data_IF_652675013699
#
_entry.id   IF_652675013699
#
_cell.length_a   1.000
_cell.length_b   1.000
_cell.length_c   1.000
_cell.angle_alpha   90.00
_cell.angle_beta   90.00
_cell.angle_gamma   90.00
#
_symmetry.space_group_name_H-M   'P 1'
#
loop_
_entity.id
_entity.type
_entity.pdbx_description
1 polymer ?
#
# COMPACT_ATOMS: atom_id res chain seq x y z
N UNK A 1 -5.92 14.70 17.06
CA UNK A 1 -5.61 14.20 16.52
C UNK A 1 -5.45 12.63 17.16
N UNK A 2 -5.98 11.50 16.67
CA UNK A 2 -6.34 10.17 17.42
C UNK A 2 -5.16 9.36 16.95
N UNK A 3 -4.30 8.74 17.55
CA UNK A 3 -3.23 7.90 17.31
C UNK A 3 -3.70 6.85 16.79
N UNK A 4 -3.97 6.44 15.68
CA UNK A 4 -4.10 4.81 15.43
C UNK A 4 -3.18 3.76 15.23
N UNK A 5 -3.24 3.52 16.52
CA UNK A 5 -1.87 2.41 16.83
C UNK A 5 -2.29 0.81 15.99
N UNK A 6 -0.94 1.20 14.91
CA UNK A 6 -1.39 -0.52 14.18
C UNK A 6 -1.74 -1.70 15.23
N UNK A 7 -2.25 -2.30 15.41
CA UNK A 7 -2.16 -4.05 15.78
C UNK A 7 -1.32 -4.77 15.03
N UNK A 8 -0.39 -4.96 15.79
CA UNK A 8 0.61 -5.98 14.98
C UNK A 8 -0.11 -7.64 15.67
N UNK A 9 0.05 -8.17 14.74
CA UNK A 9 -1.01 -9.65 14.69
C UNK A 9 0.10 -10.56 15.92
N UNK A 10 -0.51 -11.06 16.82
CA UNK A 10 0.35 -12.05 17.94
C UNK A 10 1.13 -12.97 16.87
N UNK A 11 1.53 -13.57 17.99
CA UNK A 11 2.47 -14.86 17.20
C UNK A 11 1.33 -15.78 16.89
N UNK A 12 1.34 -16.76 15.84
CA UNK A 12 0.08 -17.89 15.92
C UNK A 12 0.29 -18.85 17.15
N UNK A 13 -0.46 -18.96 17.72
CA UNK A 13 -0.97 -20.02 18.38
C UNK A 13 -0.48 -21.75 17.35
N UNK A 14 0.02 -22.68 18.45
CA UNK A 14 0.44 -24.07 17.65
C UNK A 14 -0.81 -24.23 16.91
N UNK A 15 -1.77 -24.51 16.97
CA UNK A 15 -3.01 -24.85 17.09
C UNK A 15 -3.37 -23.80 15.56
N UNK A 16 -3.41 -23.12 15.46
CA UNK A 16 -3.24 -22.25 14.79
C UNK A 16 -2.57 -22.66 13.44
N UNK A 17 -1.26 -22.67 13.39
CA UNK A 17 -0.05 -22.97 12.95
C UNK A 17 -0.65 -24.34 12.21
N UNK A 18 -1.23 -25.20 12.93
CA UNK A 18 -1.24 -26.80 12.11
C UNK A 18 -2.54 -26.78 11.65
N UNK A 19 -3.61 -25.53 11.58
CA UNK A 19 -4.75 -25.70 11.28
C UNK A 19 -4.54 -25.16 9.66
N UNK A 20 -3.87 -23.99 9.49
CA UNK A 20 -3.36 -23.26 8.60
C UNK A 20 -2.38 -24.05 7.40
N UNK A 21 -1.25 -25.15 8.04
CA UNK A 21 -0.76 -26.48 7.49
C UNK A 21 -1.57 -27.15 6.64
N UNK A 22 -2.45 -27.76 7.91
CA UNK A 22 -4.10 -28.74 7.41
C UNK A 22 -4.73 -28.16 5.88
N UNK A 23 -4.98 -26.69 5.88
CA UNK A 23 -5.40 -25.60 4.44
C UNK A 23 -4.57 -25.90 3.69
N UNK A 24 -3.26 -25.38 3.85
CA UNK A 24 -2.10 -25.33 2.57
C UNK A 24 -2.11 -26.57 2.13
N UNK A 25 -2.19 -27.89 2.57
CA UNK A 25 -2.36 -29.38 2.23
C UNK A 25 -3.65 -29.56 1.62
N UNK A 26 -5.08 -29.22 1.92
CA UNK A 26 -5.95 -29.69 0.82
C UNK A 26 -6.16 -28.76 -0.74
N UNK A 27 -6.60 -30.01 -1.20
CA UNK A 27 -6.46 -29.59 -2.56
C UNK A 27 -7.90 -28.88 -3.17
N UNK A 28 -7.39 -27.41 -4.52
CA UNK A 28 -8.73 -26.98 -4.40
C UNK A 28 -9.67 -27.18 -5.15
N UNK A 29 -9.46 -28.84 -5.23
CA UNK A 29 -10.89 -29.21 -5.70
C UNK A 29 -12.17 -29.76 -4.65
N UNK A 30 -11.56 -29.21 -3.48
CA UNK A 30 -12.26 -29.74 -2.15
C UNK A 30 -12.79 -28.29 -1.67
N UNK A 31 -12.48 -27.59 -1.70
CA UNK A 31 -12.69 -25.94 -1.56
C UNK A 31 -14.16 -26.42 -2.00
N UNK A 32 -15.07 -25.75 -0.73
CA UNK A 32 -16.32 -25.36 -0.70
C UNK A 32 -16.62 -23.66 -0.65
N UNK A 33 -17.07 -23.34 -1.88
CA UNK A 33 -17.44 -21.77 -2.25
C UNK A 33 -18.70 -21.66 -1.98
N UNK A 34 -19.74 -22.57 -1.17
CA UNK A 34 -21.47 -22.16 -1.44
C UNK A 34 -21.99 -20.89 -0.44
N UNK A 35 -20.97 -20.48 0.21
CA UNK A 35 -20.88 -19.33 0.94
C UNK A 35 -20.82 -18.03 0.27
N UNK A 36 -20.11 -18.23 -0.28
CA UNK A 36 -19.42 -17.02 -1.29
C UNK A 36 -20.03 -16.74 -2.35
N UNK A 37 -20.76 -15.53 -3.01
CA UNK A 37 -21.22 -15.08 -4.14
C UNK A 37 -20.04 -15.35 -5.27
N UNK A 38 -20.27 -15.80 -6.76
CA UNK A 38 -19.12 -15.88 -7.89
C UNK A 38 -18.74 -14.60 -7.77
N UNK A 39 -17.64 -13.91 -7.95
CA UNK A 39 -16.70 -12.81 -8.34
C UNK A 39 -17.14 -12.61 -9.79
N UNK A 40 -18.03 -11.40 -10.13
CA UNK A 40 -18.40 -11.17 -11.50
C UNK A 40 -17.19 -9.93 -11.80
N UNK A 41 -17.49 -9.76 -13.44
CA UNK A 41 -16.40 -8.46 -13.66
C UNK A 41 -17.23 -7.10 -12.87
N UNK A 42 -18.32 -7.05 -13.08
CA UNK A 42 -19.21 -6.29 -13.05
C UNK A 42 -18.78 -5.66 -11.44
N UNK A 43 -18.68 -6.19 -10.37
CA UNK A 43 -18.68 -5.81 -9.16
C UNK A 43 -16.81 -5.39 -9.07
N UNK A 44 -16.02 -5.23 -9.97
CA UNK A 44 -14.76 -5.32 -9.97
C UNK A 44 -14.28 -4.15 -11.22
N UNK A 45 -15.49 -3.20 -11.70
CA UNK A 45 -15.26 -2.62 -12.31
C UNK A 45 -14.47 -0.93 -11.64
N UNK A 46 -14.92 -0.64 -10.56
CA UNK A 46 -14.42 0.35 -9.85
C UNK A 46 -13.12 -0.37 -9.02
N UNK A 47 -13.02 -1.00 -9.04
CA UNK A 47 -11.86 -1.50 -8.00
C UNK A 47 -10.21 -0.57 -8.41
N UNK A 48 -10.46 -0.19 -7.17
CA UNK A 48 -9.04 0.42 -7.01
C UNK A 48 -7.99 -0.06 -6.80
N UNK A 49 -7.04 -0.69 -7.81
CA UNK A 49 -5.65 -1.50 -7.44
C UNK A 49 -4.92 -0.53 -6.45
N UNK A 50 -4.39 -0.36 -5.11
CA UNK A 50 -3.09 0.22 -4.29
C UNK A 50 -4.06 1.24 -3.68
N UNK A 51 -5.23 1.17 -3.68
CA UNK A 51 -6.22 2.06 -2.45
C UNK A 51 -5.19 2.34 -1.26
N UNK A 52 -4.99 0.82 -0.67
CA UNK A 52 -4.20 0.55 0.72
C UNK A 52 -2.85 1.28 0.57
N UNK A 53 -2.24 0.87 -0.31
CA UNK A 53 -0.87 1.19 -0.57
C UNK A 53 -0.55 2.74 -0.20
N UNK A 54 0.94 2.24 1.02
CA UNK A 54 1.34 3.44 1.60
C UNK A 54 3.01 3.36 1.50
N UNK A 55 3.14 4.09 0.42
CA UNK A 55 4.85 3.76 0.08
C UNK A 55 5.57 4.15 1.30
N UNK A 56 6.53 3.46 1.64
CA UNK A 56 7.28 3.59 3.19
C UNK A 56 8.44 4.93 2.79
N UNK A 57 8.19 5.84 2.94
CA UNK A 57 9.80 6.57 3.11
C UNK A 57 10.46 6.80 3.75
N UNK A 58 11.43 6.48 3.18
CA UNK A 58 13.50 6.89 3.55
C UNK A 58 13.24 7.84 3.62
N UNK A 59 14.17 8.12 5.40
CA UNK A 59 14.80 9.51 5.57
C UNK A 59 15.87 9.95 5.22
N UNK A 60 16.30 10.55 4.18
CA UNK A 60 17.36 11.21 3.90
C UNK A 60 18.18 12.66 3.55
N UNK A 61 19.23 12.19 3.84
CA UNK A 61 19.76 13.79 3.70
C UNK A 61 20.10 14.14 2.02
N UNK A 62 19.75 15.15 1.57
CA UNK A 62 19.65 15.49 -0.14
C UNK A 62 19.85 17.02 0.48
N UNK A 63 21.18 17.26 -0.89
CA UNK A 63 20.66 18.68 -1.35
C UNK A 63 20.15 19.05 -2.29
N UNK A 64 19.28 20.05 -1.97
CA UNK A 64 18.07 20.85 -3.11
C UNK A 64 18.87 22.21 -3.38
N UNK A 65 18.37 22.82 -4.30
CA UNK A 65 18.64 23.64 -4.37
C UNK A 65 17.69 25.56 -3.88
N UNK A 66 18.25 26.54 -2.98
CA UNK A 66 17.43 26.98 -2.32
C UNK A 66 16.60 27.70 -3.00
N UNK A 67 16.29 28.18 -3.90
CA UNK A 67 15.35 28.74 -4.87
C UNK A 67 14.37 27.70 -5.25
N UNK A 68 14.39 26.36 -5.21
CA UNK A 68 14.05 25.18 -5.86
C UNK A 68 12.66 25.12 -3.73
N UNK A 69 13.90 25.36 -3.47
CA UNK A 69 12.94 25.21 -1.54
C UNK A 69 12.52 26.06 -1.31
N UNK A 70 12.39 27.19 -1.91
CA UNK A 70 11.89 28.78 -1.32
C UNK A 70 10.85 28.64 -2.37
N UNK A 71 10.55 28.00 -3.41
CA UNK A 71 9.37 28.09 -4.88
C UNK A 71 8.81 26.98 -4.04
N UNK A 72 8.80 25.96 -3.48
CA UNK A 72 8.35 25.17 -2.45
C UNK A 72 7.62 25.49 -1.44
N UNK A 73 8.28 26.18 -0.38
CA UNK A 73 8.11 26.68 0.76
C UNK A 73 6.39 27.96 0.64
N UNK A 74 6.78 28.21 -0.53
CA UNK A 74 5.43 29.45 -0.49
C UNK A 74 4.16 28.95 -0.94
N UNK A 75 4.38 28.01 -1.43
CA UNK A 75 2.96 27.04 -1.44
C UNK A 75 2.28 26.17 -0.30
N UNK A 76 2.99 27.10 0.98
CA UNK A 76 2.38 26.37 2.29
C UNK A 76 3.24 25.22 3.08
N UNK A 77 2.09 24.90 3.79
CA UNK A 77 2.28 23.79 4.45
C UNK A 77 2.64 22.37 3.42
N UNK A 78 2.83 21.38 3.85
CA UNK A 78 3.36 20.00 2.78
C UNK A 78 4.30 20.25 1.55
N UNK A 79 5.04 20.79 1.82
CA UNK A 79 6.05 21.42 0.53
C UNK A 79 6.91 20.11 0.61
N UNK A 80 7.42 19.28 1.59
CA UNK A 80 7.84 18.32 1.37
C UNK A 80 7.10 17.21 0.26
N UNK A 81 5.90 16.97 0.90
CA UNK A 81 5.00 16.26 0.46
C UNK A 81 5.11 16.27 -1.27
N UNK A 82 5.00 17.56 -1.96
CA UNK A 82 4.57 17.85 -2.75
C UNK A 82 5.96 17.60 -3.58
N UNK A 83 7.35 17.66 -2.93
CA UNK A 83 8.65 17.64 -3.94
C UNK A 83 8.17 16.05 -4.05
N UNK A 84 7.96 15.10 -3.32
CA UNK A 84 7.94 13.46 -3.11
C UNK A 84 6.79 13.14 -4.53
N UNK A 85 5.86 14.33 -4.23
CA UNK A 85 5.02 13.86 -5.40
C UNK A 85 5.69 13.97 -6.84
N UNK A 86 6.02 15.47 -7.29
CA UNK A 86 7.11 15.71 -8.50
C UNK A 86 7.76 14.43 -9.01
N UNK A 87 8.42 14.31 -7.93
CA UNK A 87 9.76 12.82 -8.18
C UNK A 87 9.13 11.64 -8.74
N UNK A 88 7.81 11.06 -8.03
CA UNK A 88 7.63 10.38 -8.61
C UNK A 88 6.19 10.36 -9.97
N UNK A 89 6.28 11.41 -10.30
CA UNK A 89 5.24 12.04 -11.58
C UNK A 89 6.47 11.94 -12.27
N UNK A 90 7.84 12.37 -12.27
CA UNK A 90 8.86 12.14 -12.49
C UNK A 90 10.04 10.85 -13.03
N UNK A 91 9.59 9.39 -12.10
CA UNK A 91 9.35 8.45 -12.39
C UNK A 91 8.58 7.82 -13.10
N UNK A 92 7.60 8.20 -12.88
CA UNK A 92 6.29 7.68 -14.03
C UNK A 92 6.36 7.69 -15.22
N UNK A 93 7.00 9.00 -15.59
CA UNK A 93 7.05 9.48 -17.19
C UNK A 93 8.13 8.65 -17.84
N UNK A 94 9.26 8.36 -16.69
CA UNK A 94 10.79 7.71 -17.48
C UNK A 94 10.10 6.13 -17.44
N UNK A 95 9.51 5.52 -16.61
CA UNK A 95 8.94 4.04 -16.97
C UNK A 95 8.29 4.22 -17.68
N UNK A 96 7.59 5.17 -18.51
CA UNK A 96 7.19 4.76 -20.12
C UNK A 96 7.55 4.67 -21.46
N UNK A 97 8.73 5.49 -20.88
CA UNK A 97 9.86 5.56 -22.57
C UNK A 97 10.41 3.93 -22.18
#
# INVERSE_FOLDING_TARGET
MRKVTKQTGGKLTAKQTAELEALQALPDSEIDYSDISPANSEEWRDAVVGKFYRPIKQQLTLRIDADVIDWFKQQGRGYQTRINELLRDAMRKDAKH
#
